data_IF_787359326698
#
_entry.id   IF_787359326698
#
_cell.length_a   1.000
_cell.length_b   1.000
_cell.length_c   1.000
_cell.angle_alpha   90.00
_cell.angle_beta   90.00
_cell.angle_gamma   90.00
#
_symmetry.space_group_name_H-M   'P 1'
#
loop_
_entity.id
_entity.type
_entity.pdbx_description
1 polymer ?
#
# COMPACT_ATOMS: atom_id res chain seq x y z
N UNK A 1 8.73 15.25 -5.70
CA UNK A 1 7.73 14.22 -4.76
C UNK A 1 8.62 13.96 -3.43
N UNK A 2 7.70 13.31 -2.66
CA UNK A 2 7.75 12.72 -1.65
C UNK A 2 7.37 11.51 -0.98
N UNK A 3 8.10 10.96 0.51
CA UNK A 3 8.12 9.50 0.71
C UNK A 3 6.09 9.47 0.84
N UNK A 4 5.80 8.60 0.56
CA UNK A 4 4.14 8.19 0.92
C UNK A 4 4.16 7.39 1.54
N UNK A 5 3.49 7.42 2.98
CA UNK A 5 2.75 6.52 3.53
C UNK A 5 1.55 6.12 3.99
N UNK A 6 0.90 4.98 3.10
CA UNK A 6 -0.72 4.87 3.38
C UNK A 6 -0.66 3.46 4.45
N UNK A 7 -1.32 3.86 5.16
CA UNK A 7 -1.96 2.74 6.46
C UNK A 7 -3.40 2.32 5.90
N UNK A 8 -3.20 1.14 5.70
CA UNK A 8 -4.58 0.15 5.89
C UNK A 8 -4.77 -0.72 7.09
N UNK A 9 -6.13 -0.95 7.25
CA UNK A 9 -6.60 -2.29 8.33
C UNK A 9 -7.66 -3.30 7.48
N UNK A 10 -7.63 -4.80 8.10
CA UNK A 10 -8.64 -5.21 7.21
C UNK A 10 -9.15 -6.43 8.60
N UNK A 11 -9.49 -7.79 7.96
CA UNK A 11 -9.92 -8.62 9.22
C UNK A 11 -9.31 -9.74 8.08
N UNK A 12 -8.88 -9.92 7.25
CA UNK A 12 -8.23 -11.40 6.97
C UNK A 12 -6.57 -11.27 6.64
N UNK A 13 -5.88 -11.68 7.33
CA UNK A 13 -4.30 -11.78 7.35
C UNK A 13 -3.91 -12.36 5.75
N UNK A 14 -5.21 -13.77 5.56
CA UNK A 14 -4.26 -14.52 4.72
C UNK A 14 -4.49 -13.31 3.24
N UNK A 15 -6.01 -12.85 3.25
CA UNK A 15 -6.47 -12.25 1.84
C UNK A 15 -4.77 -11.24 1.43
N UNK A 16 -4.30 -10.89 2.19
CA UNK A 16 -3.09 -9.37 2.12
C UNK A 16 -1.54 -10.45 2.39
N UNK A 17 -1.61 -11.30 2.27
CA UNK A 17 -0.34 -12.01 1.89
C UNK A 17 -0.71 -12.96 0.93
N UNK A 18 -1.53 -13.55 0.55
CA UNK A 18 -2.56 -13.76 -0.75
C UNK A 18 -2.00 -13.21 -1.98
N UNK A 19 -2.43 -11.96 -1.72
CA UNK A 19 -2.28 -10.50 -2.34
C UNK A 19 -0.37 -10.16 -3.26
N UNK A 20 0.31 -10.48 -2.17
CA UNK A 20 1.66 -10.09 -1.95
C UNK A 20 2.14 -11.77 -2.51
N UNK A 21 1.68 -12.88 -2.27
CA UNK A 21 1.61 -13.98 -2.88
C UNK A 21 2.05 -13.97 -4.64
N UNK A 22 1.27 -13.57 -4.80
CA UNK A 22 0.49 -13.42 -6.64
C UNK A 22 1.57 -12.26 -7.04
N UNK A 23 2.18 -11.49 -6.15
CA UNK A 23 2.95 -10.11 -7.22
C UNK A 23 4.52 -10.77 -6.88
N UNK A 24 4.84 -12.05 -5.82
CA UNK A 24 5.98 -12.47 -5.38
C UNK A 24 6.05 -13.28 -7.03
N UNK A 25 5.06 -14.05 -7.15
CA UNK A 25 5.03 -15.48 -7.74
C UNK A 25 4.87 -15.00 -9.97
N UNK A 26 4.67 -13.32 -9.78
CA UNK A 26 4.90 -13.01 -11.12
C UNK A 26 6.09 -11.82 -11.03
N UNK A 27 7.15 -11.84 -10.34
CA UNK A 27 8.41 -11.30 -10.18
C UNK A 27 8.06 -9.84 -10.32
N UNK A 28 6.98 -9.62 -9.02
CA UNK A 28 6.68 -8.37 -9.14
C UNK A 28 6.83 -7.62 -8.26
N UNK A 29 7.31 -8.71 -6.86
CA UNK A 29 7.54 -8.47 -5.43
C UNK A 29 8.71 -9.41 -5.33
N UNK A 30 9.44 -9.19 -3.83
CA UNK A 30 10.44 -9.97 -3.44
C UNK A 30 9.75 -9.80 -1.78
N UNK A 31 10.30 -10.54 -1.07
CA UNK A 31 10.16 -10.80 0.51
C UNK A 31 11.67 -9.84 0.80
N UNK A 32 11.61 -8.86 1.15
CA UNK A 32 12.88 -7.78 1.67
C UNK A 32 13.56 -8.66 2.93
N UNK A 33 12.55 -8.85 4.00
CA UNK A 33 13.13 -9.43 5.36
C UNK A 33 11.32 -10.01 5.89
N UNK A 34 11.87 -10.63 7.26
CA UNK A 34 10.64 -11.05 8.37
C UNK A 34 11.23 -10.57 9.44
N UNK A 35 10.29 -10.19 10.40
CA UNK A 35 10.61 -9.63 11.70
C UNK A 35 10.07 -10.53 12.53
N UNK A 36 10.45 -11.65 13.70
CA UNK A 36 9.98 -12.33 14.58
C UNK A 36 8.82 -13.49 13.79
N UNK A 37 9.06 -13.65 13.01
CA UNK A 37 8.27 -14.91 11.91
C UNK A 37 9.27 -15.98 12.00
N UNK A 38 8.75 -17.30 11.34
CA UNK A 38 9.58 -18.45 11.39
C UNK A 38 9.75 -18.10 9.69
N UNK A 39 10.90 -18.66 9.37
CA UNK A 39 11.39 -18.84 8.16
C UNK A 39 11.25 -20.07 7.66
N UNK A 40 10.99 -20.11 6.10
CA UNK A 40 10.49 -21.15 5.36
C UNK A 40 12.20 -21.94 5.41
N UNK A 41 12.21 -23.48 5.61
CA UNK A 41 13.58 -24.13 5.28
C UNK A 41 14.35 -24.13 4.13
N UNK A 42 13.46 -23.32 2.82
CA UNK A 42 14.33 -23.44 1.34
C UNK A 42 13.96 -21.81 1.20
N UNK A 43 14.14 -20.79 2.34
CA UNK A 43 14.07 -19.16 2.02
C UNK A 43 12.64 -18.87 1.64
N UNK A 44 11.68 -19.55 0.55
CA UNK A 44 10.81 -19.12 -0.13
C UNK A 44 9.67 -18.67 1.09
N UNK A 45 9.32 -17.37 -0.03
CA UNK A 45 7.44 -17.04 0.93
C UNK A 45 6.34 -17.81 1.02
N UNK A 46 6.15 -18.21 2.14
CA UNK A 46 5.03 -19.29 2.80
C UNK A 46 3.99 -18.50 3.79
N UNK A 47 2.27 -19.18 3.26
CA UNK A 47 1.66 -18.18 3.53
C UNK A 47 1.39 -18.79 4.89
N UNK A 48 1.89 -19.84 4.90
CA UNK A 48 1.82 -20.79 6.36
C UNK A 48 2.86 -20.52 7.16
N UNK A 49 3.71 -20.06 7.08
CA UNK A 49 5.05 -20.13 8.31
C UNK A 49 4.76 -18.32 8.67
N UNK A 50 3.75 -17.37 7.53
CA UNK A 50 3.41 -16.27 8.18
C UNK A 50 2.41 -16.03 9.08
N UNK A 51 1.08 -17.29 8.87
CA UNK A 51 0.33 -17.21 9.40
C UNK A 51 0.29 -17.85 11.01
N UNK A 52 1.16 -19.24 10.77
CA UNK A 52 1.54 -19.64 12.14
C UNK A 52 2.78 -18.43 13.14
N UNK A 53 2.95 -17.80 12.29
CA UNK A 53 4.04 -16.79 13.01
C UNK A 53 2.86 -15.70 14.11
N UNK A 54 1.68 -15.39 13.13
CA UNK A 54 0.45 -14.75 13.35
C UNK A 54 -0.09 -15.42 14.54
N UNK A 55 -0.35 -16.61 14.32
CA UNK A 55 -1.49 -17.09 15.09
C UNK A 55 -1.55 -17.13 16.54
N UNK A 56 -0.32 -17.10 17.07
CA UNK A 56 -0.23 -17.01 18.75
C UNK A 56 -1.01 -15.05 19.01
N UNK A 57 -0.63 -14.55 17.85
CA UNK A 57 -1.30 -13.21 18.38
C UNK A 57 -2.47 -13.14 18.07
N UNK A 58 -2.81 -13.81 17.26
CA UNK A 58 -5.23 -13.74 16.67
C UNK A 58 -5.12 -14.74 17.58
N UNK A 59 -4.98 -15.79 18.59
CA UNK A 59 -5.60 -16.72 19.25
C UNK A 59 -5.82 -16.01 20.56
N UNK A 60 -5.36 -14.93 21.17
CA UNK A 60 -5.50 -14.38 22.18
C UNK A 60 -6.12 -12.63 21.98
N UNK A 61 -6.53 -12.33 20.80
CA UNK A 61 -7.03 -11.41 20.85
C UNK A 61 -8.68 -11.43 21.09
N UNK A 62 -8.80 -10.40 22.01
CA UNK A 62 -10.19 -10.18 22.90
C UNK A 62 -11.14 -9.47 22.18
N UNK A 63 -10.82 -8.71 21.03
CA UNK A 63 -12.60 -7.69 20.83
C UNK A 63 -11.73 -7.10 19.49
N UNK A 64 -10.52 -7.58 18.94
CA UNK A 64 -10.31 -6.25 17.37
C UNK A 64 -10.95 -7.42 16.48
N UNK A 65 -11.78 -6.78 15.50
CA UNK A 65 -12.26 -7.15 14.60
C UNK A 65 -11.14 -7.03 13.68
N UNK A 66 -10.88 -6.00 13.16
CA UNK A 66 -9.77 -5.58 11.96
C UNK A 66 -8.66 -5.55 12.37
N UNK A 67 -8.00 -6.88 12.60
CA UNK A 67 -7.05 -7.30 13.03
C UNK A 67 -5.57 -7.07 12.48
N UNK A 68 -5.39 -6.62 10.92
CA UNK A 68 -4.63 -6.65 10.18
C UNK A 68 -4.31 -5.08 10.19
N UNK A 69 -2.98 -4.65 10.24
CA UNK A 69 -1.98 -3.43 9.89
C UNK A 69 -1.57 -3.95 8.63
N UNK A 70 -1.33 -2.97 7.77
CA UNK A 70 -1.17 -3.00 6.24
C UNK A 70 -0.92 -1.63 5.98
N UNK A 71 1.03 -1.23 5.81
CA UNK A 71 1.29 0.31 5.60
C UNK A 71 1.88 -0.16 4.19
N UNK A 72 2.04 0.51 3.38
CA UNK A 72 3.04 1.01 2.30
C UNK A 72 3.89 2.46 2.50
N UNK A 73 4.81 2.02 1.79
CA UNK A 73 6.19 2.87 1.79
C UNK A 73 6.21 3.43 0.69
N UNK A 74 6.32 4.58 0.36
CA UNK A 74 6.94 5.13 -0.88
C UNK A 74 7.79 5.91 -1.20
N UNK A 75 8.82 5.76 -1.51
CA UNK A 75 10.05 6.39 -1.17
C UNK A 75 9.67 7.65 -2.76
N UNK A 76 10.35 8.64 -2.82
CA UNK A 76 10.31 9.23 -4.33
C UNK A 76 11.45 8.89 -5.05
N UNK A 77 11.03 8.54 -6.49
CA UNK A 77 11.70 7.78 -7.48
C UNK A 77 13.20 8.20 -7.55
N UNK A 78 13.30 9.22 -7.07
CA UNK A 78 15.06 9.81 -7.29
C UNK A 78 15.73 9.24 -5.97
N UNK A 79 14.91 8.54 -5.42
CA UNK A 79 15.38 7.98 -4.18
C UNK A 79 15.98 6.61 -4.46
N UNK A 80 17.65 6.56 -4.92
CA UNK A 80 18.37 5.35 -4.70
C UNK A 80 18.43 4.66 -3.59
N UNK A 81 17.74 3.96 -3.17
CA UNK A 81 17.93 3.15 -1.93
C UNK A 81 18.44 2.09 -2.18
N UNK A 82 19.16 1.03 -1.13
CA UNK A 82 19.88 0.16 -1.44
C UNK A 82 18.60 -0.91 -0.76
N UNK A 83 18.91 -2.46 -0.65
CA UNK A 83 17.74 -3.27 0.09
C UNK A 83 17.67 -2.91 1.71
N UNK A 84 19.03 -3.00 2.21
CA UNK A 84 19.53 -2.60 3.21
C UNK A 84 18.90 -1.16 4.01
N UNK A 85 19.22 -0.15 3.24
CA UNK A 85 18.31 1.43 3.40
C UNK A 85 16.94 0.58 3.49
N UNK A 86 16.53 0.23 2.81
CA UNK A 86 14.61 -0.06 2.67
C UNK A 86 14.71 -0.45 3.81
N UNK A 87 15.34 -1.96 4.44
CA UNK A 87 15.18 -2.21 5.32
C UNK A 87 15.13 -2.14 6.67
N UNK A 88 16.06 -0.65 6.85
CA UNK A 88 16.68 -0.14 8.01
C UNK A 88 15.15 0.84 8.02
N UNK A 89 15.25 1.44 7.02
CA UNK A 89 13.39 2.51 6.92
C UNK A 89 12.17 1.56 7.11
N UNK A 90 12.25 0.19 7.13
CA UNK A 90 10.93 -0.20 7.34
C UNK A 90 10.61 -0.41 9.01
N UNK A 91 12.19 -0.82 9.15
CA UNK A 91 12.60 -1.52 10.88
C UNK A 91 12.23 0.49 11.41
N UNK A 92 12.58 1.14 11.37
CA UNK A 92 12.54 2.69 12.02
C UNK A 92 11.34 2.71 12.07
N UNK A 93 10.50 2.77 10.86
CA UNK A 93 8.84 3.11 10.64
C UNK A 93 8.36 2.24 12.21
N UNK A 94 8.44 1.12 11.63
CA UNK A 94 7.63 -0.11 12.92
C UNK A 94 7.93 -0.06 13.88
N UNK A 95 8.91 0.81 14.37
CA UNK A 95 9.89 1.19 16.09
C UNK A 95 8.96 2.45 16.33
N UNK A 96 9.05 3.53 15.37
CA UNK A 96 8.42 4.79 15.97
C UNK A 96 6.91 4.85 15.93
N UNK A 97 6.35 3.77 14.99
CA UNK A 97 4.48 3.83 14.76
C UNK A 97 4.38 2.97 16.20
N UNK A 98 4.99 2.29 16.88
CA UNK A 98 4.41 1.09 17.88
C UNK A 98 4.25 -0.11 17.74
N UNK A 99 4.69 -0.56 16.76
CA UNK A 99 4.99 -1.88 15.84
C UNK A 99 6.47 -3.02 15.91
N UNK A 100 7.09 -2.06 16.38
CA UNK A 100 8.45 -2.62 16.46
C UNK A 100 8.74 -3.65 16.66
N UNK A 101 8.05 -4.52 18.19
CA UNK A 101 7.76 -5.92 18.92
C UNK A 101 6.82 -6.18 18.08
N UNK A 102 5.99 -6.40 17.22
CA UNK A 102 5.32 -6.95 16.06
C UNK A 102 6.01 -8.23 15.63
N UNK A 103 5.33 -9.55 15.37
CA UNK A 103 5.84 -9.91 13.24
C UNK A 103 5.41 -9.29 12.76
N UNK A 104 5.92 -9.15 11.61
CA UNK A 104 5.45 -8.19 10.72
C UNK A 104 6.77 -9.06 9.61
N UNK A 105 6.05 -8.63 8.08
CA UNK A 105 6.60 -9.34 6.79
C UNK A 105 6.70 -8.03 5.97
N UNK A 106 8.11 -7.59 5.50
CA UNK A 106 8.26 -6.69 4.58
C UNK A 106 8.23 -7.58 2.84
N UNK A 107 7.52 -6.78 2.15
CA UNK A 107 7.83 -6.78 0.55
C UNK A 107 8.06 -5.45 -0.20
N UNK A 108 9.07 -5.64 -1.10
CA UNK A 108 9.16 -4.58 -1.88
C UNK A 108 8.69 -4.79 -3.32
N UNK A 109 7.79 -4.48 -3.65
CA UNK A 109 7.47 -4.00 -5.08
C UNK A 109 7.71 -3.56 -6.15
N UNK A 110 7.92 -3.47 -7.17
CA UNK A 110 8.60 -3.50 -8.37
C UNK A 110 7.59 -3.33 -9.40
N UNK A 111 5.96 -3.60 -9.12
CA UNK A 111 5.07 -3.76 -10.41
C UNK A 111 4.67 -2.15 -10.75
N UNK A 112 5.08 -1.17 -10.48
CA UNK A 112 5.13 0.23 -10.73
C UNK A 112 6.40 0.91 -10.83
N UNK A 113 6.26 2.11 -11.74
CA UNK A 113 7.56 2.52 -12.04
C UNK A 113 8.54 3.09 -11.03
N UNK A 114 8.58 2.78 -9.67
CA UNK A 114 9.46 2.75 -8.43
C UNK A 114 9.25 1.80 -7.58
N UNK A 115 10.26 1.44 -7.10
CA UNK A 115 10.09 0.24 -5.89
C UNK A 115 9.16 1.43 -4.53
N UNK A 116 8.96 0.41 -3.96
CA UNK A 116 8.21 0.66 -2.64
C UNK A 116 7.84 -0.67 -2.16
N UNK A 117 8.04 -0.18 -0.55
CA UNK A 117 7.61 -1.20 0.57
C UNK A 117 6.19 -1.61 0.99
N UNK A 118 5.96 -3.03 1.06
CA UNK A 118 4.28 -3.59 1.77
C UNK A 118 4.92 -4.32 3.18
N UNK A 119 4.38 -3.36 4.08
CA UNK A 119 4.57 -4.10 5.48
C UNK A 119 3.28 -4.58 5.94
N UNK A 120 3.63 -5.88 6.72
CA UNK A 120 2.35 -6.54 6.99
C UNK A 120 2.36 -7.29 8.42
N UNK A 121 1.54 -6.94 9.10
CA UNK A 121 1.53 -7.33 10.49
C UNK A 121 0.35 -7.33 11.07
N UNK A 122 -0.28 -7.45 12.58
CA UNK A 122 -1.02 -7.52 13.09
C UNK A 122 -1.46 -5.99 14.04
N UNK A 123 -2.51 -5.66 14.42
CA UNK A 123 -3.22 -4.65 15.33
C UNK A 123 -3.01 -5.39 16.70
N UNK A 124 -2.82 -6.59 16.99
CA UNK A 124 -2.91 -6.65 18.28
C UNK A 124 -1.62 -7.72 18.89
N UNK A 125 -1.19 -6.91 20.06
CA UNK A 125 0.09 -7.24 20.82
C UNK A 125 -0.28 -8.72 21.04
N UNK A 126 0.58 -9.18 21.78
CA UNK A 126 1.32 -10.70 22.27
C UNK A 126 -0.32 -10.97 23.57
N UNK A 127 -0.28 -9.57 24.37
CA UNK A 127 -1.48 -9.73 24.90
C UNK A 127 -2.68 -9.98 24.95
N UNK A 128 -3.10 -9.92 23.49
CA UNK A 128 -4.48 -9.99 22.95
C UNK A 128 -4.86 -8.49 23.03
N UNK A 129 -4.43 -7.36 23.29
CA UNK A 129 -4.64 -5.43 23.53
C UNK A 129 -4.42 -5.50 21.61
N UNK A 130 -5.50 -4.61 21.56
CA UNK A 130 -5.36 -3.58 20.46
C UNK A 130 -3.92 -2.62 20.41
N UNK A 131 -3.46 -2.62 19.44
CA UNK A 131 -2.04 -1.93 19.44
C UNK A 131 -2.98 -0.19 19.23
N UNK A 132 -2.29 0.94 19.91
CA UNK A 132 -2.99 2.24 19.63
C UNK A 132 -2.49 2.55 18.95
N UNK A 133 -3.68 3.02 17.46
CA UNK A 133 -4.36 3.46 16.66
C UNK A 133 -4.46 5.23 16.38
N UNK A 134 -4.23 5.87 17.39
CA UNK A 134 -4.90 7.19 17.86
C UNK A 134 -3.73 7.80 16.65
N UNK A 135 -4.49 8.65 16.54
CA UNK A 135 -3.52 9.70 15.19
C UNK A 135 -2.65 8.98 14.29
N UNK A 136 -2.94 8.00 13.91
CA UNK A 136 -2.19 6.77 13.40
C UNK A 136 -1.56 7.18 12.55
N UNK A 137 -1.94 7.93 11.59
CA UNK A 137 -1.81 8.61 9.99
C UNK A 137 -0.84 10.02 10.03
N UNK A 138 -1.48 10.64 11.04
CA UNK A 138 -0.23 11.85 11.18
C UNK A 138 0.58 11.55 12.01
N UNK A 139 0.59 10.71 12.76
CA UNK A 139 2.01 10.34 13.59
C UNK A 139 2.92 9.54 12.29
N UNK A 140 1.85 8.59 11.49
CA UNK A 140 3.11 8.44 10.30
C UNK A 140 3.51 8.94 9.83
N UNK A 141 3.18 10.62 8.88
CA UNK A 141 3.01 11.43 8.43
C UNK A 141 4.36 11.81 9.04
N UNK A 142 4.35 12.31 10.58
CA UNK A 142 5.42 12.93 11.00
C UNK A 142 6.80 12.07 11.18
N UNK A 143 6.32 10.67 11.12
CA UNK A 143 7.26 9.65 11.20
C UNK A 143 8.39 9.90 9.96
N UNK A 144 7.41 9.72 8.82
CA UNK A 144 8.05 9.76 7.47
C UNK A 144 8.91 11.08 7.01
N UNK A 145 8.63 11.95 7.26
CA UNK A 145 9.08 13.22 7.36
C UNK A 145 10.38 13.03 8.45
N UNK A 146 10.73 12.34 9.68
CA UNK A 146 11.78 12.37 10.24
C UNK A 146 12.54 11.15 9.52
N UNK A 147 12.09 10.11 8.62
CA UNK A 147 12.91 9.30 8.15
C UNK A 147 13.80 9.78 6.75
N UNK A 148 12.84 10.76 6.16
CA UNK A 148 13.30 11.62 4.81
C UNK A 148 14.62 12.34 5.59
N UNK A 149 14.36 12.76 6.88
CA UNK A 149 16.18 13.75 7.38
C UNK A 149 16.63 13.01 7.73
N UNK A 150 16.47 11.30 8.77
CA UNK A 150 17.52 10.73 8.91
C UNK A 150 18.23 9.92 7.74
N UNK A 151 17.70 9.77 6.85
CA UNK A 151 17.86 9.26 5.75
C UNK A 151 18.83 9.84 4.31
N UNK A 152 18.89 11.14 4.94
CA UNK A 152 18.90 12.00 3.13
C UNK A 152 17.95 12.08 2.17
N UNK A 153 16.71 11.44 2.10
CA UNK A 153 15.89 11.29 1.27
C UNK A 153 15.47 12.63 0.71
N UNK A 154 14.55 12.99 -0.37
CA UNK A 154 13.96 14.02 -0.80
C UNK A 154 13.12 14.77 -0.11
N UNK A 155 13.02 15.69 0.34
CA UNK A 155 12.41 15.99 1.57
C UNK A 155 10.88 16.58 0.68
N UNK A 156 9.76 16.15 1.82
CA UNK A 156 8.69 16.86 1.60
C UNK A 156 8.97 18.68 1.17
N UNK A 157 8.42 18.94 -0.08
CA UNK A 157 8.28 21.01 -0.35
C UNK A 157 6.83 20.97 -0.68
N UNK A 158 6.57 21.53 0.44
CA UNK A 158 5.43 22.14 0.82
C UNK A 158 4.76 22.43 -0.46
N UNK A 159 3.28 22.41 -1.16
CA UNK A 159 2.78 23.00 -1.91
C UNK A 159 2.57 22.31 -3.51
N UNK A 160 3.51 21.31 -4.12
CA UNK A 160 3.79 20.65 -5.02
C UNK A 160 2.56 19.99 -5.11
N UNK A 161 1.36 20.04 -5.21
CA UNK A 161 0.92 19.26 -5.80
C UNK A 161 0.85 19.08 -7.04
N UNK A 162 1.85 18.21 -7.77
CA UNK A 162 2.19 18.05 -9.37
C UNK A 162 0.78 17.82 -9.74
N UNK A 163 0.02 18.64 -10.47
CA UNK A 163 -1.37 18.71 -11.11
C UNK A 163 -0.73 18.13 -12.26
N UNK A 164 0.25 16.76 -12.71
CA UNK A 164 0.66 16.52 -14.10
C UNK A 164 -1.19 16.49 -14.41
N UNK A 165 -1.39 17.09 -15.60
CA UNK A 165 -2.48 16.74 -16.44
C UNK A 165 -1.80 15.20 -17.11
N UNK A 166 -2.47 14.89 -17.03
CA UNK A 166 -2.05 13.07 -17.94
C UNK A 166 -2.39 13.68 -19.48
N UNK A 167 -1.54 13.70 -19.96
CA UNK A 167 -0.85 14.04 -21.35
C UNK A 167 -0.98 12.98 -22.10
N UNK A 168 -0.88 11.55 -21.77
CA UNK A 168 -0.73 10.78 -22.20
C UNK A 168 -1.72 9.57 -22.19
N UNK A 169 -2.41 9.38 -23.43
CA UNK A 169 -3.45 8.14 -23.50
C UNK A 169 -3.24 7.34 -22.59
N UNK A 170 -4.40 6.56 -22.40
CA UNK A 170 -3.70 5.17 -21.49
C UNK A 170 -2.98 4.32 -22.63
N UNK A 171 -1.74 3.45 -22.32
CA UNK A 171 -1.05 2.51 -23.08
C UNK A 171 -1.22 1.34 -22.16
N UNK A 172 -1.66 -0.18 -22.69
CA UNK A 172 -2.22 -1.18 -22.05
C UNK A 172 -1.25 -2.42 -21.70
N UNK A 173 0.06 -1.82 -23.03
CA UNK A 173 1.63 -2.27 -22.78
C UNK A 173 2.20 -2.24 -21.90
N UNK A 174 2.16 -0.44 -21.07
CA UNK A 174 2.89 -0.56 -19.97
C UNK A 174 2.81 -0.73 -18.88
N UNK A 175 1.83 -2.17 -18.46
CA UNK A 175 0.91 -2.07 -17.64
C UNK A 175 0.37 -1.44 -16.78
N UNK A 176 -0.38 -1.97 -15.17
CA UNK A 176 -0.82 -0.53 -14.31
C UNK A 176 -1.91 -0.09 -14.74
N UNK A 177 -2.90 -0.95 -15.21
CA UNK A 177 -3.96 -0.23 -16.28
C UNK A 177 -4.65 0.50 -15.54
N UNK A 178 -5.01 -0.41 -13.84
CA UNK A 178 -5.89 0.48 -13.25
C UNK A 178 -5.30 1.78 -12.43
N UNK A 179 -4.49 2.02 -12.05
CA UNK A 179 -3.58 3.49 -11.85
C UNK A 179 -3.61 4.04 -12.57
N UNK A 180 -3.44 4.22 -14.19
CA UNK A 180 -3.48 4.93 -15.31
C UNK A 180 -4.79 5.04 -15.64
N UNK A 181 -6.33 4.04 -15.51
CA UNK A 181 -7.33 5.14 -15.21
C UNK A 181 -7.98 5.46 -14.35
N UNK A 182 -7.41 5.53 -13.27
CA UNK A 182 -7.77 5.80 -11.63
C UNK A 182 -6.87 7.54 -11.79
N UNK A 183 -6.13 7.27 -12.36
CA UNK A 183 -5.48 8.98 -12.47
C UNK A 183 -5.65 9.68 -13.82
N UNK A 184 -6.31 9.73 -14.97
CA UNK A 184 -7.27 10.15 -15.45
C UNK A 184 -8.77 10.41 -15.38
N UNK A 185 -9.52 9.73 -14.29
CA UNK A 185 -10.52 10.16 -13.99
C UNK A 185 -10.50 10.98 -12.94
N UNK A 186 -9.22 10.41 -11.46
CA UNK A 186 -9.03 11.65 -11.28
C UNK A 186 -9.31 13.09 -11.43
N UNK A 187 -7.73 13.11 -12.66
CA UNK A 187 -7.57 14.40 -12.97
C UNK A 187 -8.95 15.26 -13.55
N UNK A 188 -9.58 14.19 -14.55
CA UNK A 188 -11.03 14.86 -15.05
C UNK A 188 -12.11 15.23 -14.11
N UNK A 189 -12.43 14.92 -13.06
CA UNK A 189 -13.51 15.21 -12.40
C UNK A 189 -12.49 16.51 -11.30
N UNK A 190 -11.65 16.53 -11.14
CA UNK A 190 -11.09 17.48 -10.25
C UNK A 190 -10.56 18.93 -10.98
N UNK A 191 -10.79 18.88 -12.36
CA UNK A 191 -10.61 20.01 -13.33
C UNK A 191 -11.43 20.24 -14.14
N UNK A 192 -12.86 19.44 -14.62
CA UNK A 192 -13.79 19.85 -15.50
C UNK A 192 -15.26 19.43 -14.46
N UNK A 193 -16.13 19.99 -14.64
CA UNK A 193 -17.47 20.20 -14.09
C UNK A 193 -18.55 19.34 -15.21
N UNK A 194 -19.14 18.94 -15.33
CA UNK A 194 -20.08 17.98 -16.17
C UNK A 194 -21.37 17.88 -15.64
N UNK A 195 -21.97 17.56 -16.47
CA UNK A 195 -23.90 17.36 -15.90
C UNK A 195 -24.74 16.39 -16.61
N UNK A 196 -23.76 15.59 -17.04
CA UNK A 196 -24.11 14.12 -17.52
C UNK A 196 -23.17 13.53 -17.69
N UNK A 197 -23.39 11.56 -17.84
CA UNK A 197 -22.35 10.65 -18.00
C UNK A 197 -21.58 10.50 -19.29
N UNK A 198 -22.79 10.99 -20.23
CA UNK A 198 -21.97 11.08 -21.91
C UNK A 198 -21.02 12.28 -21.58
N UNK A 199 -20.93 13.71 -20.77
CA UNK A 199 -20.17 14.48 -20.85
C UNK A 199 -18.81 13.78 -20.25
N UNK A 200 -18.98 13.19 -19.16
CA UNK A 200 -17.65 12.31 -18.74
C UNK A 200 -17.21 11.50 -19.48
N UNK A 201 -17.54 10.61 -20.08
CA UNK A 201 -17.08 9.68 -21.43
C UNK A 201 -16.68 10.19 -22.36
N UNK A 202 -17.43 11.59 -22.72
CA UNK A 202 -16.09 11.99 -24.20
C UNK A 202 -14.99 13.16 -23.52
N UNK A 203 -15.11 13.07 -22.23
CA UNK A 203 -13.39 13.34 -21.79
C UNK A 203 -12.87 12.20 -21.58
N UNK A 204 -13.18 11.25 -21.16
CA UNK A 204 -12.49 10.10 -20.89
C UNK A 204 -12.25 9.33 -22.59
N UNK A 205 -12.64 9.17 -23.19
CA UNK A 205 -12.67 8.70 -24.47
C UNK A 205 -11.39 9.03 -25.58
N UNK A 206 -10.65 10.62 -24.91
CA UNK A 206 -9.43 11.06 -25.28
C UNK A 206 -8.39 10.34 -24.88
N UNK A 207 -8.57 10.13 -23.73
CA UNK A 207 -7.72 9.46 -23.15
C UNK A 207 -7.10 6.79 -23.00
N UNK A 208 -8.30 6.81 -24.26
CA UNK A 208 -8.56 5.85 -24.85
C UNK A 208 -9.23 4.94 -23.06
N UNK A 209 -9.76 5.84 -22.88
CA UNK A 209 -11.06 5.37 -21.46
C UNK A 209 -12.53 5.40 -22.02
N UNK A 210 -13.27 4.20 -21.44
CA UNK A 210 -14.78 4.82 -21.56
C UNK A 210 -15.29 4.59 -20.16
N UNK A 211 -16.82 4.94 -20.35
CA UNK A 211 -17.98 4.85 -18.94
C UNK A 211 -18.48 4.73 -19.64
N UNK A 212 -19.47 3.43 -18.84
CA UNK A 212 -20.98 2.85 -19.03
C UNK A 212 -21.73 2.70 -18.04
N UNK A 213 -22.91 3.15 -17.76
CA UNK A 213 -23.62 2.88 -17.23
C UNK A 213 -24.15 1.47 -16.95
N UNK A 214 -24.06 0.81 -15.90
CA UNK A 214 -24.19 -0.81 -16.18
C UNK A 214 -25.53 -0.33 -15.35
N UNK A 215 -26.75 -1.04 -15.70
CA UNK A 215 -28.15 -0.86 -15.05
C UNK A 215 -28.17 -2.21 -14.27
N UNK A 216 -27.94 -2.50 -13.35
CA UNK A 216 -28.04 -3.53 -12.40
C UNK A 216 -29.52 -3.71 -11.35
N UNK A 217 -30.33 -4.90 -11.99
CA UNK A 217 -31.03 -4.79 -10.56
C UNK A 217 -31.04 -5.79 -9.82
N UNK A 218 -30.94 -4.96 -8.24
CA UNK A 218 -30.76 -5.64 -6.96
C UNK A 218 -32.20 -6.15 -6.66
N UNK A 219 -31.98 -7.60 -6.12
CA UNK A 219 -33.59 -7.63 -5.94
C UNK A 219 -35.15 -7.42 -6.70
N UNK A 220 -34.48 -7.09 -8.39
CA UNK A 220 -35.69 -7.02 -9.02
C UNK A 220 -36.27 -5.27 -9.14
N UNK A 221 -35.27 -4.78 -8.69
CA UNK A 221 -35.27 -3.07 -8.61
C UNK A 221 -34.35 -2.46 -8.98
N UNK A 222 -34.30 -1.54 -10.42
CA UNK A 222 -33.34 -0.77 -10.82
C UNK A 222 -32.63 -0.54 -9.94
#
# INVERSE_FOLDING_TARGET
RKMLAKISSGKSVFRVLSYNQIKVENNQAEVLYRRKMFDSPDGKFSIRDCMDSFYPYLAVNNKTEKVVFHASLNPDPKDKLSNEQLSEIAQAYMQKLGYGNQPYIVFKHSDIKREHLHIVSLRVNENGKKINDSYEVARSMKICKELEQEFNLVPLMKGQRESETPTKKIDYREGDIKHQVGNITKSIMSRFYFQSLGEYRTLLEQFNVTAEEIKGEHEGKP
#
